data_IF_281463968123
#
_entry.id   IF_281463968123
#
_cell.length_a   1.000
_cell.length_b   1.000
_cell.length_c   1.000
_cell.angle_alpha   90.00
_cell.angle_beta   90.00
_cell.angle_gamma   90.00
#
_symmetry.space_group_name_H-M   'P 1'
#
loop_
_entity.id
_entity.type
_entity.pdbx_description
1 polymer ?
#
# COMPACT_ATOMS: atom_id res chain seq x y z
N UNK A 1 -2.50 -25.74 -5.53
CA UNK A 1 -1.70 -24.67 -5.03
C UNK A 1 -1.35 -23.30 -5.00
N UNK A 2 -0.24 -23.13 -4.80
CA UNK A 2 0.43 -21.29 -4.51
C UNK A 2 -0.66 -20.17 -5.40
N UNK A 3 -0.53 -20.67 -6.83
CA UNK A 3 -1.17 -19.90 -7.38
C UNK A 3 -3.00 -19.68 -7.34
N UNK A 4 -3.87 -20.55 -6.72
CA UNK A 4 -4.88 -20.62 -6.02
C UNK A 4 -5.21 -20.22 -5.17
N UNK A 5 -4.36 -19.55 -4.15
CA UNK A 5 -4.43 -19.43 -2.97
C UNK A 5 -4.16 -17.97 -3.15
N UNK A 6 -2.98 -17.47 -3.82
CA UNK A 6 -3.01 -16.02 -3.81
C UNK A 6 -4.08 -15.24 -4.86
N UNK A 7 -4.85 -16.36 -6.01
CA UNK A 7 -5.82 -15.49 -5.91
C UNK A 7 -7.19 -15.89 -5.54
N UNK A 8 -7.56 -16.95 -4.76
CA UNK A 8 -8.37 -17.09 -3.43
C UNK A 8 -8.46 -15.49 -2.64
N UNK A 9 -7.28 -15.38 -2.25
CA UNK A 9 -6.54 -14.17 -1.29
C UNK A 9 -7.32 -12.78 -2.08
N UNK A 10 -6.66 -12.65 -3.18
CA UNK A 10 -6.89 -11.47 -3.86
C UNK A 10 -8.25 -11.18 -3.92
N UNK A 11 -9.01 -12.46 -4.47
CA UNK A 11 -10.92 -12.17 -4.49
C UNK A 11 -11.02 -11.78 -3.36
N UNK A 12 -11.08 -12.51 -1.86
CA UNK A 12 -10.96 -12.21 -0.91
C UNK A 12 -10.96 -10.74 -0.45
N UNK A 13 -9.98 -10.14 -0.50
CA UNK A 13 -9.79 -8.54 0.06
C UNK A 13 -10.20 -7.84 -0.78
N UNK A 14 -10.17 -8.18 -2.53
CA UNK A 14 -11.59 -7.34 -3.00
C UNK A 14 -13.16 -7.33 -3.00
N UNK A 15 -13.78 -8.18 -2.53
CA UNK A 15 -14.54 -8.14 -2.16
C UNK A 15 -15.16 -7.65 -1.10
N UNK A 16 -14.29 -7.72 0.19
CA UNK A 16 -14.06 -7.22 1.25
C UNK A 16 -14.41 -5.24 0.96
N UNK A 17 -13.40 -4.72 0.15
CA UNK A 17 -13.41 -3.87 0.06
C UNK A 17 -14.68 -3.11 -1.09
N UNK A 18 -15.07 -4.28 -1.82
CA UNK A 18 -16.32 -3.52 -2.71
C UNK A 18 -17.72 -3.64 -1.75
N UNK A 19 -17.76 -4.46 -1.17
CA UNK A 19 -18.88 -4.85 -0.03
C UNK A 19 -19.25 -3.92 1.28
N UNK A 20 -17.80 -3.48 1.88
CA UNK A 20 -16.91 -2.95 2.68
C UNK A 20 -17.64 -3.28 4.05
N UNK A 21 -17.57 -4.90 4.04
CA UNK A 21 -17.79 -5.67 4.94
C UNK A 21 -16.20 -6.57 5.35
N UNK A 22 -15.97 -6.48 6.42
CA UNK A 22 -14.25 -6.98 6.78
C UNK A 22 -14.27 -8.57 6.86
N UNK A 23 -13.31 -9.16 6.14
CA UNK A 23 -12.78 -10.22 5.43
C UNK A 23 -11.48 -11.26 6.49
N UNK A 24 -11.85 -12.34 6.81
CA UNK A 24 -10.58 -13.17 7.68
C UNK A 24 -9.19 -13.17 7.17
N UNK A 25 -8.55 -12.73 8.39
CA UNK A 25 -6.65 -12.60 7.27
C UNK A 25 -6.09 -13.50 6.48
N UNK A 26 -5.94 -13.40 5.31
CA UNK A 26 -5.54 -13.87 4.43
C UNK A 26 -3.97 -14.56 4.45
N UNK A 27 -3.55 -14.53 5.64
CA UNK A 27 -2.15 -15.63 6.55
C UNK A 27 -2.89 -16.86 6.34
N UNK A 28 -4.50 -17.21 6.83
CA UNK A 28 -4.95 -18.76 6.68
C UNK A 28 -5.16 -19.08 5.52
N UNK A 29 -4.60 -18.26 4.30
CA UNK A 29 -5.17 -19.03 2.80
C UNK A 29 -2.91 -19.47 2.41
N UNK A 30 -2.79 -18.31 2.50
CA UNK A 30 -1.27 -17.73 2.11
C UNK A 30 -0.19 -18.53 2.78
N UNK A 31 -0.26 -18.34 3.96
CA UNK A 31 0.72 -18.59 5.53
C UNK A 31 1.09 -17.12 5.51
N UNK A 32 1.47 -17.55 7.09
CA UNK A 32 1.73 -15.96 7.66
C UNK A 32 3.16 -15.63 7.10
N UNK A 33 4.32 -15.87 6.58
CA UNK A 33 5.20 -15.64 6.22
C UNK A 33 5.64 -15.67 4.87
N UNK A 34 5.36 -16.17 3.74
CA UNK A 34 5.32 -15.84 2.57
C UNK A 34 4.89 -14.52 2.33
N UNK A 35 6.10 -13.72 2.04
CA UNK A 35 5.87 -11.80 1.58
C UNK A 35 5.93 -11.75 0.74
N UNK A 36 6.56 -12.98 -0.71
CA UNK A 36 6.40 -12.93 -1.64
C UNK A 36 5.08 -13.01 -2.26
N UNK A 37 4.01 -14.17 -1.97
CA UNK A 37 2.31 -14.53 -2.17
C UNK A 37 1.67 -13.32 -1.66
N UNK A 38 2.05 -12.24 -0.56
CA UNK A 38 1.40 -11.03 -0.44
C UNK A 38 1.47 -9.91 -1.24
N UNK A 39 2.59 -9.65 -1.87
CA UNK A 39 3.00 -9.02 -2.69
C UNK A 39 2.15 -8.81 -4.13
N UNK A 40 2.32 -10.37 -4.54
CA UNK A 40 1.34 -10.75 -6.10
C UNK A 40 0.21 -10.66 -5.45
N UNK A 41 -0.54 -10.79 -4.12
CA UNK A 41 -2.01 -10.10 -4.26
C UNK A 41 -2.25 -8.98 -4.34
N UNK A 42 -1.33 -8.24 -3.69
CA UNK A 42 -1.15 -6.42 -4.25
C UNK A 42 -0.90 -6.67 -5.40
N UNK A 43 -0.33 -6.88 -6.22
CA UNK A 43 0.23 -6.58 -7.71
C UNK A 43 -1.28 -6.91 -8.26
N UNK A 44 -1.94 -7.82 -7.95
CA UNK A 44 -2.86 -8.44 -8.77
C UNK A 44 -4.41 -7.59 -8.48
N UNK A 45 -4.47 -7.01 -7.10
CA UNK A 45 -5.50 -5.86 -6.77
C UNK A 45 -5.52 -4.78 -7.44
N UNK A 46 -4.42 -4.33 -7.24
CA UNK A 46 -3.57 -2.94 -8.02
C UNK A 46 -3.75 -3.12 -9.34
N UNK A 47 -3.45 -4.60 -10.47
CA UNK A 47 -3.60 -4.35 -11.63
C UNK A 47 -5.28 -4.82 -12.16
N UNK A 48 -6.16 -5.10 -11.10
CA UNK A 48 -7.55 -5.21 -11.95
C UNK A 48 -8.28 -3.83 -11.75
N UNK A 49 -7.98 -2.30 -10.72
CA UNK A 49 -7.86 -1.00 -10.47
C UNK A 49 -7.46 -0.79 -11.66
N UNK A 50 -5.92 -0.55 -12.03
CA UNK A 50 -5.76 0.01 -13.64
C UNK A 50 -6.94 -0.49 -14.68
N UNK A 51 -6.94 -1.82 -14.66
CA UNK A 51 -7.76 -2.11 -15.78
C UNK A 51 -8.73 -1.84 -16.11
N UNK A 52 -9.39 -1.36 -14.75
CA UNK A 52 -10.62 -0.48 -14.55
C UNK A 52 -10.20 1.14 -14.75
N UNK A 53 -9.10 1.29 -15.62
CA UNK A 53 -8.93 3.12 -15.31
C UNK A 53 -8.58 4.18 -14.12
N UNK A 54 -7.65 2.95 -13.34
CA UNK A 54 -7.09 3.76 -12.16
C UNK A 54 -5.59 4.21 -12.59
N UNK A 55 -4.75 4.55 -12.28
CA UNK A 55 -3.64 5.20 -12.62
C UNK A 55 -2.59 5.21 -11.45
N UNK A 56 -1.25 5.12 -11.45
CA UNK A 56 -0.18 4.52 -10.63
C UNK A 56 -0.05 5.97 -10.03
N UNK A 57 -0.16 7.08 -8.59
CA UNK A 57 0.33 8.25 -8.37
C UNK A 57 1.57 7.94 -7.77
N UNK A 58 1.86 6.72 -7.44
CA UNK A 58 3.19 6.89 -6.26
C UNK A 58 3.16 5.83 -5.31
N UNK A 59 4.07 5.57 -4.46
CA UNK A 59 4.22 4.26 -3.27
C UNK A 59 4.12 4.93 -1.97
N UNK A 60 3.07 4.09 -1.24
CA UNK A 60 3.84 4.57 0.66
C UNK A 60 4.12 3.76 1.32
N UNK A 61 5.48 3.89 2.37
CA UNK A 61 6.26 2.62 3.21
C UNK A 61 5.56 2.78 4.40
N UNK A 62 5.37 1.77 4.59
CA UNK A 62 4.64 1.56 5.98
C UNK A 62 5.24 0.68 7.44
N UNK A 63 5.52 0.25 8.20
CA UNK A 63 6.22 -0.03 9.18
C UNK A 63 7.87 0.12 8.91
N UNK A 64 8.10 1.49 8.82
CA UNK A 64 9.16 2.59 9.02
C UNK A 64 9.81 2.26 10.57
N UNK A 65 9.07 2.07 11.60
CA UNK A 65 9.64 2.44 13.17
C UNK A 65 10.34 1.04 13.51
N UNK A 66 11.36 1.00 13.89
CA UNK A 66 12.29 -0.57 13.88
C UNK A 66 11.52 -1.50 15.24
N UNK A 67 10.52 -0.29 16.15
CA UNK A 67 10.05 -0.89 17.03
C UNK A 67 8.59 -1.59 16.84
N UNK A 68 7.88 -1.00 15.90
CA UNK A 68 6.80 -1.37 15.68
C UNK A 68 7.09 -2.68 14.41
N UNK A 69 8.47 -3.10 13.68
CA UNK A 69 8.60 -3.85 12.71
C UNK A 69 8.90 -5.70 13.92
N UNK A 70 9.59 -5.02 15.11
CA UNK A 70 9.59 -5.54 16.11
C UNK A 70 8.55 -6.54 16.77
N UNK A 71 7.62 -5.38 16.96
CA UNK A 71 6.34 -5.63 17.93
C UNK A 71 5.16 -7.01 16.72
N UNK A 72 5.53 -6.62 15.83
CA UNK A 72 5.08 -7.36 14.76
C UNK A 72 5.66 -8.56 13.89
N UNK A 73 7.09 -8.81 14.26
CA UNK A 73 8.00 -10.14 13.95
C UNK A 73 8.79 -9.61 12.71
N UNK A 74 8.60 -8.69 11.96
CA UNK A 74 9.14 -8.38 10.68
C UNK A 74 10.63 -7.73 11.18
N UNK A 75 11.51 -7.71 9.74
CA UNK A 75 12.62 -6.68 9.72
C UNK A 75 13.00 -5.89 9.16
N UNK A 76 11.47 -5.27 8.00
CA UNK A 76 11.81 -4.73 6.53
C UNK A 76 10.48 -4.05 7.04
N UNK A 77 10.78 -2.83 6.24
CA UNK A 77 9.41 -1.90 5.65
C UNK A 77 8.38 -2.62 5.07
N UNK A 78 7.05 -2.12 4.81
CA UNK A 78 6.31 -2.79 3.88
C UNK A 78 6.44 -1.28 2.90
N UNK A 79 5.46 -1.40 1.22
CA UNK A 79 5.55 -0.72 0.78
C UNK A 79 3.77 -1.04 0.24
N UNK A 80 2.77 -0.23 -0.11
CA UNK A 80 1.93 0.04 -0.70
C UNK A 80 1.55 1.01 -2.11
N UNK A 81 1.09 0.28 -3.37
CA UNK A 81 0.85 1.02 -4.57
C UNK A 81 -0.43 2.35 -4.26
N UNK A 82 -0.28 3.85 -4.23
CA UNK A 82 -1.20 4.79 -4.30
C UNK A 82 -1.45 5.04 -5.81
N UNK A 83 -2.57 5.27 -5.61
CA UNK A 83 -3.46 5.36 -6.70
C UNK A 83 -4.58 6.20 -6.79
N UNK A 84 -4.56 7.43 -8.35
CA UNK A 84 -5.28 8.53 -8.67
C UNK A 84 -6.77 8.64 -7.81
N UNK A 85 -7.54 7.39 -7.82
CA UNK A 85 -9.01 7.23 -6.79
C UNK A 85 -8.47 7.16 -5.28
N UNK A 86 -7.36 7.22 -4.85
CA UNK A 86 -7.64 7.50 -3.36
C UNK A 86 -6.97 8.97 -3.32
N UNK A 87 -6.54 9.60 -4.03
CA UNK A 87 -6.41 11.06 -3.75
C UNK A 87 -7.26 11.98 -2.78
N UNK A 88 -7.55 12.29 -1.67
CA UNK A 88 -7.90 13.71 -1.21
C UNK A 88 -8.02 14.67 -1.73
N UNK A 89 -8.17 15.55 -2.42
CA UNK A 89 -7.86 17.08 -2.79
C UNK A 89 -8.85 18.20 -2.13
N UNK A 90 -9.85 17.44 -1.82
CA UNK A 90 -10.74 18.25 -0.67
C UNK A 90 -11.06 17.84 0.48
N UNK A 91 -11.15 19.51 1.21
CA UNK A 91 -11.35 19.77 2.36
C UNK A 91 -12.21 18.36 3.25
N UNK A 92 -13.61 17.63 2.74
CA UNK A 92 -14.46 16.84 3.40
C UNK A 92 -14.52 15.80 2.13
N UNK A 93 -14.68 14.47 2.69
CA UNK A 93 -14.77 13.32 2.41
C UNK A 93 -15.46 12.60 3.42
N UNK A 94 -16.37 11.57 2.51
CA UNK A 94 -17.23 10.37 3.39
C UNK A 94 -16.31 9.23 4.47
N UNK A 95 -16.67 9.69 5.27
CA UNK A 95 -16.06 8.54 6.45
C UNK A 95 -16.83 6.88 5.86
N UNK A 96 -17.87 7.13 5.83
CA UNK A 96 -19.12 5.45 5.24
C UNK A 96 -17.97 5.60 3.89
N UNK A 97 -16.93 5.87 3.04
CA UNK A 97 -16.37 5.08 2.02
C UNK A 97 -15.37 4.50 2.15
N UNK A 98 -14.81 4.95 3.60
CA UNK A 98 -13.39 4.07 4.35
C UNK A 98 -14.21 2.94 5.13
N UNK A 99 -12.90 2.14 4.99
CA UNK A 99 -12.97 0.86 6.13
C UNK A 99 -11.98 1.06 7.42
N UNK A 100 -12.23 1.07 8.45
CA UNK A 100 -11.19 0.92 10.12
C UNK A 100 -10.43 2.12 9.57
N UNK A 101 -10.86 3.07 9.18
CA UNK A 101 -9.80 4.05 8.84
C UNK A 101 -9.01 4.45 10.33
N UNK A 102 -8.00 4.77 10.23
CA UNK A 102 -6.92 6.08 11.08
C UNK A 102 -5.99 6.88 9.93
N UNK A 103 -5.67 7.94 10.84
CA UNK A 103 -5.12 8.96 10.21
C UNK A 103 -3.71 8.87 11.14
N UNK A 104 -2.82 9.16 9.81
CA UNK A 104 -1.30 9.23 9.98
C UNK A 104 -0.67 10.50 9.64
N UNK A 105 0.35 11.05 10.28
CA UNK A 105 0.53 12.32 9.56
C UNK A 105 2.10 11.72 8.92
N UNK A 106 2.40 11.81 7.88
CA UNK A 106 3.53 12.36 7.48
C UNK A 106 4.31 13.25 6.38
N UNK A 107 5.58 12.79 5.58
CA UNK A 107 6.12 13.85 4.85
C UNK A 107 5.98 12.84 3.31
N UNK A 108 5.35 13.51 1.85
CA UNK A 108 5.04 13.11 1.22
C UNK A 108 6.34 13.50 0.23
N UNK A 109 6.96 12.94 -0.44
CA UNK A 109 8.38 13.65 -1.60
C UNK A 109 7.93 13.27 -2.85
N UNK A 110 8.09 14.46 -3.38
CA UNK A 110 7.56 14.49 -4.50
C UNK A 110 9.38 14.36 -5.78
N UNK A 111 9.32 13.64 -6.98
CA UNK A 111 10.60 12.98 -7.46
C UNK A 111 10.67 14.20 -8.92
N UNK A 112 11.45 14.62 -9.37
CA UNK A 112 12.09 14.88 -10.51
C UNK A 112 11.91 14.60 -11.95
N UNK A 113 12.90 13.30 -10.98
CA UNK A 113 13.75 12.49 -11.86
C UNK A 113 13.67 10.97 -11.81
N UNK A 114 13.35 9.82 -12.42
CA UNK A 114 12.89 8.25 -12.28
C UNK A 114 14.30 7.84 -11.79
N UNK A 115 14.27 7.17 -10.63
CA UNK A 115 14.98 6.19 -9.56
C UNK A 115 14.68 4.97 -10.14
N UNK A 116 16.08 4.98 -10.71
CA UNK A 116 16.22 3.62 -11.59
C UNK A 116 17.28 2.52 -10.85
N UNK A 117 18.27 3.46 -10.45
CA UNK A 117 19.42 2.69 -9.85
C UNK A 117 19.13 1.82 -8.74
N UNK A 118 19.80 0.40 -8.82
CA UNK A 118 19.65 -0.66 -7.74
C UNK A 118 21.09 -0.18 -6.76
N UNK A 119 21.91 0.63 -7.12
CA UNK A 119 22.65 1.23 -6.06
C UNK A 119 22.46 2.70 -5.31
N UNK A 120 21.61 3.19 -5.11
CA UNK A 120 21.19 4.04 -4.74
C UNK A 120 21.54 4.64 -3.29
N UNK A 121 22.48 5.72 -3.20
CA UNK A 121 22.64 6.02 -2.28
C UNK A 121 21.36 7.30 -1.49
N UNK A 122 21.39 7.77 -0.76
CA UNK A 122 21.03 8.57 0.30
C UNK A 122 21.11 10.18 -0.51
N UNK A 123 22.47 10.01 -1.24
CA UNK A 123 22.72 11.71 -1.96
C UNK A 123 21.94 11.70 -2.97
N UNK A 124 22.11 10.33 -3.63
CA UNK A 124 21.32 10.61 -5.11
C UNK A 124 19.98 10.25 -4.77
N UNK A 125 19.13 9.58 -3.54
CA UNK A 125 18.00 9.79 -3.42
C UNK A 125 17.53 11.43 -2.95
N UNK A 126 18.26 12.05 -2.31
CA UNK A 126 18.21 13.34 -2.08
C UNK A 126 18.11 14.72 -2.92
N UNK A 127 19.01 13.99 -4.04
CA UNK A 127 18.91 15.14 -5.85
C UNK A 127 18.12 14.72 -6.45
N UNK A 128 17.65 13.49 -6.67
CA UNK A 128 16.26 13.11 -7.36
C UNK A 128 14.64 13.55 -6.91
N UNK A 129 14.81 14.47 -5.54
CA UNK A 129 13.38 14.95 -4.76
C UNK A 129 13.41 16.34 -5.43
N UNK A 130 12.07 16.86 -5.71
CA UNK A 130 12.39 17.87 -6.06
C UNK A 130 11.32 18.74 -4.93
N UNK A 131 10.52 18.40 -4.21
CA UNK A 131 10.12 18.68 -2.98
C UNK A 131 9.61 18.20 -1.97
N UNK A 132 9.26 18.73 -0.80
CA UNK A 132 8.44 17.73 0.44
C UNK A 132 7.30 18.40 1.02
N UNK A 133 6.02 17.45 0.44
CA UNK A 133 4.74 18.67 1.59
C UNK A 133 4.69 17.19 2.64
N UNK A 134 3.63 18.13 3.78
CA UNK A 134 2.70 17.28 4.59
C UNK A 134 1.90 16.82 3.81
N UNK A 135 1.52 15.54 4.36
CA UNK A 135 0.88 14.59 4.13
C UNK A 135 -0.10 14.12 5.30
N UNK A 136 -1.27 13.62 4.94
CA UNK A 136 -2.07 12.60 6.11
C UNK A 136 -2.63 11.30 5.23
N UNK A 137 -2.09 10.14 5.82
CA UNK A 137 -2.37 8.86 5.26
C UNK A 137 -3.53 8.69 5.94
N UNK A 138 -4.90 8.50 5.61
CA UNK A 138 -5.57 7.72 5.93
C UNK A 138 -5.74 6.10 5.63
N UNK A 139 -4.99 5.47 6.27
CA UNK A 139 -4.77 4.17 6.41
C UNK A 139 -6.66 3.39 6.15
N UNK A 140 -6.46 2.16 5.82
CA UNK A 140 -7.93 1.15 6.26
C UNK A 140 -7.04 -0.13 6.18
N UNK A 141 -8.46 -1.09 6.52
CA UNK A 141 -8.31 -2.49 6.66
C UNK A 141 -9.60 -3.14 6.21
N UNK A 142 -9.23 -4.11 5.29
CA UNK A 142 -10.57 -5.06 4.96
C UNK A 142 -10.49 -6.20 5.22
#
# INVERSE_FOLDING_TARGET
MIQEAIQKASQQLHQAELTKKTCSPVREIIGSEDIDSAYEIQSHNIQQKIANGATVKGYKIGLTSEAVQKQLGVDQPDFGVLLNTMEITTKEFSFSALMQPKAEAEIAFFLKEDIIDPTLDLNKLKAAIDYAVASVEIVGSR
#
